data_IF_902790971649
#
_entry.id   IF_902790971649
#
_cell.length_a   1.000
_cell.length_b   1.000
_cell.length_c   1.000
_cell.angle_alpha   90.00
_cell.angle_beta   90.00
_cell.angle_gamma   90.00
#
_symmetry.space_group_name_H-M   'P 1'
#
loop_
_entity.id
_entity.type
_entity.pdbx_description
1 polymer ?
#
# COMPACT_ATOMS: atom_id res chain seq x y z
N UNK A 1 10.72 -2.67 0.46
CA UNK A 1 9.72 -1.92 1.03
C UNK A 1 10.49 -0.94 1.79
N UNK A 2 11.02 0.18 1.47
CA UNK A 2 11.48 1.12 1.64
C UNK A 2 11.50 2.44 2.57
N UNK A 3 10.65 2.35 3.76
CA UNK A 3 10.06 3.21 4.74
C UNK A 3 10.80 3.93 5.68
N UNK A 4 12.61 4.24 5.03
CA UNK A 4 13.80 5.13 5.71
C UNK A 4 13.93 6.56 6.34
N UNK A 5 12.36 7.17 6.01
CA UNK A 5 12.17 8.73 6.44
C UNK A 5 10.66 8.70 7.45
N UNK A 6 10.53 7.10 7.73
CA UNK A 6 9.18 7.74 8.64
C UNK A 6 9.97 7.31 10.24
N UNK A 7 9.13 7.92 10.86
CA UNK A 7 9.44 7.86 12.75
C UNK A 7 9.50 6.35 12.95
N UNK A 8 7.95 5.79 12.32
CA UNK A 8 7.69 4.69 12.55
C UNK A 8 6.58 4.04 11.55
N UNK A 9 6.69 2.37 11.60
CA UNK A 9 5.93 1.78 10.62
C UNK A 9 5.12 0.79 10.86
N UNK A 10 3.92 0.08 11.11
CA UNK A 10 3.61 -0.75 11.55
C UNK A 10 2.64 -1.49 9.69
N UNK A 11 2.94 -2.62 10.10
CA UNK A 11 2.52 -3.20 9.16
C UNK A 11 0.73 -4.20 10.02
N UNK A 12 0.26 -3.81 8.79
CA UNK A 12 -1.30 -4.17 9.14
C UNK A 12 -1.99 -5.53 8.42
N UNK A 13 -1.77 -5.51 7.37
CA UNK A 13 -2.60 -6.88 6.39
C UNK A 13 -1.42 -6.79 4.95
N UNK A 14 -1.92 -8.10 4.69
CA UNK A 14 -1.35 -8.58 3.37
C UNK A 14 -2.49 -9.88 2.85
N UNK A 15 -2.63 -8.84 1.72
CA UNK A 15 -3.40 -9.67 0.84
C UNK A 15 -3.32 -10.14 -0.39
N UNK A 16 -3.32 -11.33 -1.23
CA UNK A 16 -2.79 -11.40 -2.62
C UNK A 16 -3.83 -12.27 -3.30
N UNK A 17 -4.08 -11.79 -4.86
CA UNK A 17 -4.36 -12.64 -6.19
C UNK A 17 -3.86 -13.97 -6.76
N UNK A 18 -4.75 -14.79 -7.28
CA UNK A 18 -4.52 -15.33 -7.50
C UNK A 18 -3.24 -15.07 -9.17
N UNK A 19 -3.15 -14.02 -9.49
CA UNK A 19 -2.59 -13.37 -10.71
C UNK A 19 -1.19 -12.88 -10.04
N UNK A 20 -0.68 -13.38 -8.79
CA UNK A 20 0.28 -13.11 -8.24
C UNK A 20 0.34 -11.62 -7.55
N UNK A 21 -0.21 -10.68 -7.99
CA UNK A 21 -0.52 -9.26 -7.56
C UNK A 21 -0.59 -9.43 -5.99
N UNK A 22 0.02 -8.50 -4.97
CA UNK A 22 -0.05 -8.53 -3.55
C UNK A 22 -0.29 -7.10 -3.15
N UNK A 23 -0.85 -7.16 -2.54
CA UNK A 23 -1.33 -5.47 -1.54
C UNK A 23 -0.26 -5.73 -0.07
N UNK A 24 0.03 -4.85 1.00
CA UNK A 24 0.36 -4.78 1.80
C UNK A 24 0.04 -3.27 1.70
N UNK A 25 -0.68 -3.17 3.52
CA UNK A 25 -0.75 -2.21 4.16
C UNK A 25 0.23 -2.39 5.18
N UNK A 26 -0.15 -0.91 5.90
CA UNK A 26 1.04 0.09 6.57
C UNK A 26 0.01 1.02 7.15
N UNK A 27 0.75 1.53 8.25
CA UNK A 27 0.45 2.33 9.13
C UNK A 27 1.58 3.24 9.33
N UNK A 28 1.84 4.01 9.21
CA UNK A 28 3.26 5.14 8.85
C UNK A 28 3.02 6.52 9.78
N UNK A 29 4.18 6.67 10.44
CA UNK A 29 4.08 8.04 11.44
C UNK A 29 4.98 8.82 10.59
N UNK A 30 4.83 10.44 10.16
CA UNK A 30 6.06 11.13 9.85
C UNK A 30 5.68 12.16 10.80
N UNK A 31 6.47 12.60 11.19
CA UNK A 31 6.26 14.14 11.94
C UNK A 31 5.18 14.12 13.00
N UNK A 32 5.10 13.32 13.32
CA UNK A 32 3.93 13.07 14.27
C UNK A 32 2.55 12.90 14.08
N UNK A 33 2.33 12.64 12.59
CA UNK A 33 1.37 12.27 11.55
C UNK A 33 1.06 10.99 11.13
N UNK A 34 -0.03 10.18 11.10
CA UNK A 34 -0.36 8.85 10.64
C UNK A 34 -1.06 9.18 9.29
N UNK A 35 -0.01 8.33 8.51
CA UNK A 35 -0.58 7.80 6.91
C UNK A 35 -0.65 6.94 6.99
N UNK A 36 -2.05 6.17 5.98
CA UNK A 36 -2.65 4.64 5.65
C UNK A 36 -1.48 4.75 4.45
N UNK A 37 -0.62 3.37 3.98
CA UNK A 37 0.03 3.44 2.70
C UNK A 37 -0.72 1.96 2.28
N UNK A 38 -1.25 1.57 1.28
CA UNK A 38 -1.60 0.46 0.65
C UNK A 38 -0.27 0.56 -0.70
N UNK A 39 0.26 -0.86 -1.24
CA UNK A 39 1.46 -1.17 -1.50
C UNK A 39 0.94 -2.46 -2.25
N UNK A 40 0.91 -1.74 -3.27
CA UNK A 40 0.94 -2.94 -4.13
C UNK A 40 2.06 -3.65 -5.04
N UNK A 41 2.47 -4.76 -4.97
CA UNK A 41 3.73 -5.28 -5.87
C UNK A 41 3.04 -6.41 -6.67
N UNK A 42 3.82 -6.73 -7.85
CA UNK A 42 3.72 -7.54 -9.14
C UNK A 42 5.38 -8.34 -9.52
N UNK A 43 5.00 -9.40 -9.40
CA UNK A 43 6.33 -9.83 -10.51
C UNK A 43 5.94 -9.72 -12.00
N UNK A 44 6.73 -8.93 -13.17
CA UNK A 44 6.34 -8.56 -13.98
C UNK A 44 7.18 -9.96 -14.62
N UNK A 45 8.69 -10.01 -14.24
CA UNK A 45 9.44 -11.25 -14.84
C UNK A 45 10.15 -11.47 -13.38
N UNK A 46 11.27 -12.69 -13.53
CA UNK A 46 11.93 -13.42 -12.27
C UNK A 46 13.19 -12.40 -12.07
N UNK A 47 13.13 -10.77 -13.10
CA UNK A 47 14.10 -10.09 -12.52
C UNK A 47 13.67 -8.73 -12.13
N UNK A 48 12.33 -8.16 -12.78
CA UNK A 48 11.40 -6.97 -12.43
C UNK A 48 10.15 -7.06 -11.84
N UNK A 49 10.40 -6.39 -10.45
CA UNK A 49 9.19 -6.04 -10.06
C UNK A 49 8.49 -5.00 -10.05
N UNK A 50 7.32 -5.01 -10.14
CA UNK A 50 6.64 -3.27 -10.76
C UNK A 50 5.62 -3.29 -9.47
N UNK A 51 5.79 -1.98 -8.90
CA UNK A 51 5.36 -1.31 -7.46
C UNK A 51 4.27 -0.07 -7.70
N UNK A 52 3.14 -0.10 -6.47
CA UNK A 52 2.56 1.30 -6.37
C UNK A 52 2.14 1.37 -5.61
N UNK A 53 2.91 2.20 -5.17
CA UNK A 53 2.59 2.99 -3.15
C UNK A 53 1.82 4.08 -3.46
N UNK A 54 0.59 3.89 -2.34
CA UNK A 54 -0.16 5.21 -2.00
C UNK A 54 -0.11 5.52 -0.86
N UNK A 55 -0.06 6.70 -0.78
CA UNK A 55 0.14 7.11 1.16
C UNK A 55 -0.29 8.44 1.43
N UNK A 56 -1.98 7.79 1.94
CA UNK A 56 -2.37 9.71 2.46
C UNK A 56 -2.86 9.62 3.77
N UNK A 57 -2.75 10.78 4.34
CA UNK A 57 -3.40 11.32 5.71
C UNK A 57 -4.27 10.22 5.95
N UNK A 58 -4.06 9.77 7.52
CA UNK A 58 -5.50 8.57 7.92
C UNK A 58 -6.59 9.21 8.16
N UNK A 59 -7.07 10.75 7.73
CA UNK A 59 -8.01 11.02 7.96
C UNK A 59 -8.70 11.31 6.89
N UNK A 60 -7.43 10.57 5.38
CA UNK A 60 -8.01 10.67 4.06
C UNK A 60 -8.67 9.32 3.68
N UNK A 61 -9.41 8.34 4.39
CA UNK A 61 -9.60 7.19 3.79
C UNK A 61 -10.69 6.89 2.98
N UNK A 62 -11.61 7.81 2.60
CA UNK A 62 -12.06 7.36 1.55
C UNK A 62 -11.64 8.12 0.30
N UNK A 63 -10.35 8.89 0.23
CA UNK A 63 -9.00 9.05 -0.58
C UNK A 63 -8.44 7.79 -1.40
N UNK A 64 -8.14 7.07 -0.52
CA UNK A 64 -7.16 5.94 -0.99
C UNK A 64 -8.12 5.03 -0.76
N UNK A 65 -9.31 4.77 -0.65
CA UNK A 65 -10.49 3.65 -0.88
C UNK A 65 -10.65 3.79 -2.63
N UNK A 66 -10.94 5.30 -2.87
CA UNK A 66 -10.85 5.81 -4.07
C UNK A 66 -9.90 5.14 -5.25
N UNK A 67 -8.88 5.49 -4.62
CA UNK A 67 -7.60 5.27 -5.58
C UNK A 67 -7.47 4.04 -5.95
N UNK A 68 -7.59 2.74 -4.70
CA UNK A 68 -7.35 1.63 -4.39
C UNK A 68 -8.14 1.56 -6.03
N UNK A 69 -9.56 1.29 -5.66
CA UNK A 69 -10.75 0.79 -6.57
C UNK A 69 -10.26 1.28 -7.87
N UNK A 70 -10.10 2.79 -8.31
CA UNK A 70 -9.79 3.36 -9.65
C UNK A 70 -8.74 2.24 -10.14
N UNK A 71 -7.49 1.84 -9.20
CA UNK A 71 -6.19 1.60 -9.95
C UNK A 71 -6.37 -0.15 -9.50
N UNK A 72 -6.97 -0.48 -8.85
CA UNK A 72 -7.26 -2.09 -8.34
C UNK A 72 -7.97 -2.51 -8.13
N UNK A 73 -9.46 -2.94 -8.46
CA UNK A 73 -10.33 -2.92 -8.26
C UNK A 73 -10.88 -3.95 -7.54
N UNK A 74 -9.90 -5.59 -8.00
CA UNK A 74 -9.86 -6.83 -7.51
C UNK A 74 -9.38 -6.86 -6.24
N UNK A 75 -8.73 -5.84 -5.56
CA UNK A 75 -7.65 -5.86 -4.33
C UNK A 75 -7.60 -4.49 -3.78
N UNK A 76 -8.27 -3.72 -3.76
CA UNK A 76 -8.59 -2.41 -3.10
C UNK A 76 -8.02 -2.42 -1.72
N UNK A 77 -8.50 -3.43 -0.94
CA UNK A 77 -8.09 -3.53 0.86
C UNK A 77 -8.01 -5.06 0.96
N UNK A 78 -7.74 -4.88 2.50
CA UNK A 78 -7.55 -6.17 2.94
C UNK A 78 -8.79 -6.45 3.73
#
# INVERSE_FOLDING_TARGET
IVFGNYQSYEYVDECRLDSGVRLYQFITVDQGFEYDVHYWVVNDTDTRVISVMIVMPIESQALIDEFSYSLFPQLTDC
#
